data_IF_416084578651
#
_entry.id   IF_416084578651
#
_cell.length_a   1.000
_cell.length_b   1.000
_cell.length_c   1.000
_cell.angle_alpha   90.00
_cell.angle_beta   90.00
_cell.angle_gamma   90.00
#
_symmetry.space_group_name_H-M   'P 1'
#
loop_
_entity.id
_entity.type
_entity.pdbx_description
1 polymer ?
#
# COMPACT_ATOMS: atom_id res chain seq x y z
N UNK A 1 25.68 25.40 -11.22
CA UNK A 1 24.12 24.70 -11.77
C UNK A 1 24.28 23.42 -11.09
N UNK A 2 22.93 23.77 -10.35
CA UNK A 2 22.52 22.27 -9.90
C UNK A 2 22.09 20.92 -10.27
N UNK A 3 23.13 20.11 -10.77
CA UNK A 3 22.77 18.82 -11.41
C UNK A 3 21.45 18.41 -10.49
N UNK A 4 20.56 18.22 -11.45
CA UNK A 4 19.89 17.66 -11.27
C UNK A 4 20.01 16.10 -11.48
N UNK A 5 20.39 15.31 -10.59
CA UNK A 5 20.39 13.95 -11.08
C UNK A 5 19.01 13.50 -10.70
N UNK A 6 18.83 12.21 -11.43
CA UNK A 6 17.34 12.29 -11.81
C UNK A 6 17.13 10.84 -10.86
N UNK A 7 15.59 11.68 -10.51
CA UNK A 7 14.94 10.90 -9.39
C UNK A 7 14.18 9.29 -9.45
N UNK A 8 15.07 8.54 -10.21
CA UNK A 8 14.69 7.45 -10.80
C UNK A 8 14.30 6.32 -9.24
N UNK A 9 15.53 6.41 -8.64
CA UNK A 9 15.50 5.32 -7.37
C UNK A 9 14.13 5.44 -6.75
N UNK A 10 14.40 6.84 -6.29
CA UNK A 10 12.54 7.04 -5.34
C UNK A 10 11.50 6.34 -6.08
N UNK A 11 11.58 6.66 -7.50
CA UNK A 11 9.99 6.33 -7.87
C UNK A 11 10.03 4.65 -8.60
N UNK A 12 10.91 4.65 -8.47
CA UNK A 12 11.22 2.83 -8.53
C UNK A 12 10.66 2.25 -7.41
N UNK A 13 11.27 2.84 -5.82
CA UNK A 13 10.75 2.24 -4.86
C UNK A 13 9.30 2.72 -4.96
N UNK A 14 8.66 3.94 -5.00
CA UNK A 14 7.50 4.10 -5.29
C UNK A 14 6.82 2.91 -5.91
N UNK A 15 6.89 2.77 -6.77
CA UNK A 15 5.94 1.63 -7.96
C UNK A 15 6.36 0.54 -7.21
N UNK A 16 7.22 -0.30 -6.91
CA UNK A 16 7.83 -1.56 -5.71
C UNK A 16 6.71 -1.46 -5.13
N UNK A 17 6.83 -0.32 -4.11
CA UNK A 17 6.08 -0.72 -2.45
C UNK A 17 4.41 -0.50 -2.68
N UNK A 18 3.92 0.04 -4.12
CA UNK A 18 2.86 0.26 -4.67
C UNK A 18 1.75 -1.21 -5.02
N UNK A 19 2.68 -1.75 -5.47
CA UNK A 19 2.43 -3.52 -5.67
C UNK A 19 2.39 -4.08 -4.72
N UNK A 20 3.89 -4.39 -3.96
CA UNK A 20 3.67 -4.74 -2.89
C UNK A 20 2.69 -4.63 -1.44
N UNK A 21 2.09 -3.39 -1.27
CA UNK A 21 0.93 -2.52 -0.76
C UNK A 21 -0.33 -3.43 -1.33
N UNK A 22 -0.54 -3.19 -2.74
CA UNK A 22 -1.78 -4.22 -3.39
C UNK A 22 -1.71 -5.48 -3.34
N UNK A 23 -0.61 -5.94 -3.57
CA UNK A 23 -0.95 -7.56 -3.90
C UNK A 23 -0.99 -7.99 -1.73
N UNK A 24 -0.07 -7.42 -1.64
CA UNK A 24 -0.67 -8.11 0.35
C UNK A 24 -2.14 -7.49 0.65
N UNK A 25 -2.65 -6.84 0.26
CA UNK A 25 -3.56 -6.25 0.62
C UNK A 25 -4.96 -7.38 -0.46
N UNK A 26 -4.83 -7.62 -1.42
CA UNK A 26 -5.65 -8.62 -2.50
C UNK A 26 -5.10 -9.86 -1.44
N UNK A 27 -4.11 -10.60 -1.51
CA UNK A 27 -3.80 -11.54 -0.73
C UNK A 27 -4.52 -12.17 0.41
N UNK A 28 -5.35 -11.31 1.07
CA UNK A 28 -6.02 -11.60 2.39
C UNK A 28 -6.96 -12.34 1.90
N UNK A 29 -7.89 -11.93 0.73
CA UNK A 29 -8.81 -12.07 0.04
C UNK A 29 -8.96 -13.31 -0.63
N UNK A 30 -7.87 -13.46 -1.18
CA UNK A 30 -7.40 -14.47 -2.13
C UNK A 30 -6.97 -15.68 -1.93
N UNK A 31 -5.75 -15.66 -1.18
CA UNK A 31 -5.02 -16.53 -0.50
C UNK A 31 -5.31 -16.68 0.88
N UNK A 32 -5.76 -16.55 1.59
CA UNK A 32 -5.26 -16.05 3.20
C UNK A 32 -6.59 -16.48 3.47
N UNK A 33 -7.75 -16.46 2.95
CA UNK A 33 -9.61 -16.28 3.63
C UNK A 33 -9.63 -17.65 3.95
N UNK A 34 -9.44 -18.84 3.68
CA UNK A 34 -9.61 -19.95 4.26
C UNK A 34 -8.68 -20.30 5.60
N UNK A 35 -7.46 -19.42 5.42
CA UNK A 35 -6.51 -19.74 6.93
C UNK A 35 -6.86 -18.65 7.78
N UNK A 36 -6.66 -17.63 7.36
CA UNK A 36 -7.61 -16.46 8.14
C UNK A 36 -8.82 -16.84 8.61
N UNK A 37 -9.80 -17.55 8.25
CA UNK A 37 -11.25 -17.48 8.69
C UNK A 37 -12.03 -16.33 8.51
N UNK A 38 -11.61 -14.82 7.96
CA UNK A 38 -12.26 -14.01 7.74
C UNK A 38 -12.03 -13.30 6.54
N UNK A 39 -12.58 -12.70 5.31
CA UNK A 39 -12.02 -12.05 4.52
C UNK A 39 -11.96 -10.80 4.67
N UNK A 40 -11.44 -9.37 3.68
CA UNK A 40 -11.66 -7.95 4.43
C UNK A 40 -12.97 -7.41 4.10
N UNK A 41 -13.81 -8.13 3.45
CA UNK A 41 -15.27 -7.75 2.91
C UNK A 41 -15.97 -7.93 3.90
N UNK A 42 -15.52 -9.53 4.94
CA UNK A 42 -16.32 -9.57 5.95
C UNK A 42 -16.12 -8.87 7.28
N UNK A 43 -14.81 -8.55 7.38
CA UNK A 43 -14.35 -7.85 8.42
C UNK A 43 -14.89 -6.01 8.20
N UNK A 44 -14.90 -5.67 7.21
CA UNK A 44 -15.84 -4.47 6.94
C UNK A 44 -17.33 -4.44 6.98
N UNK A 45 -17.71 -5.45 6.80
CA UNK A 45 -19.46 -5.24 6.89
C UNK A 45 -19.64 -5.65 8.63
N UNK A 46 -18.83 -6.14 8.82
CA UNK A 46 -18.56 -6.26 10.68
C UNK A 46 -18.43 -4.57 11.24
N UNK A 47 -17.27 -4.05 10.45
CA UNK A 47 -17.46 -2.66 11.40
C UNK A 47 -18.17 -1.69 10.57
N UNK A 48 -18.81 -1.67 9.44
CA UNK A 48 -20.07 -1.00 9.31
C UNK A 48 -21.15 -0.98 10.08
N UNK A 49 -21.43 -2.75 10.52
CA UNK A 49 -22.29 -2.45 11.32
C UNK A 49 -22.20 -2.14 12.94
N UNK A 50 -20.95 -2.82 13.27
CA UNK A 50 -20.82 -2.04 14.64
C UNK A 50 -20.80 0.05 14.59
N UNK A 51 -20.16 0.50 13.45
CA UNK A 51 -20.32 2.26 13.05
C UNK A 51 -21.50 2.71 13.12
N UNK A 52 -22.59 1.71 12.13
CA UNK A 52 -24.21 2.53 12.05
C UNK A 52 -24.83 1.98 12.24
N UNK A 53 -24.61 0.87 13.12
CA UNK A 53 -25.91 -0.41 13.36
C UNK A 53 -26.24 -0.93 12.14
N UNK A 54 -26.20 -0.95 11.04
CA UNK A 54 -26.19 -1.55 9.47
C UNK A 54 -25.98 -2.91 9.08
N UNK A 55 -26.84 -3.62 9.00
CA UNK A 55 -26.36 -4.95 8.56
C UNK A 55 -26.34 -5.22 7.02
N UNK A 56 -25.20 -5.01 6.84
CA UNK A 56 -24.49 -5.27 5.58
C UNK A 56 -24.22 -6.85 4.79
N UNK A 57 -24.39 -7.38 3.47
CA UNK A 57 -23.84 -8.08 3.39
C UNK A 57 -22.70 -8.14 2.50
N UNK A 58 -21.34 -9.24 2.67
CA UNK A 58 -19.83 -8.75 2.37
C UNK A 58 -20.09 -7.86 0.74
N UNK A 59 -21.13 -8.58 0.42
CA UNK A 59 -21.32 -8.35 -1.36
C UNK A 59 -21.88 -7.35 -1.71
N UNK A 60 -22.44 -6.34 -0.82
CA UNK A 60 -23.46 -5.03 -0.65
C UNK A 60 -22.22 -4.49 -1.34
N UNK A 61 -22.60 -3.22 -2.55
CA UNK A 61 -22.15 -1.94 -3.37
C UNK A 61 -21.50 -1.35 -1.83
N UNK A 62 -21.57 -0.54 -0.82
CA UNK A 62 -21.27 -0.13 0.20
C UNK A 62 -19.63 -0.64 0.91
N UNK A 63 -19.80 -2.11 1.18
CA UNK A 63 -18.81 -2.92 1.71
C UNK A 63 -17.72 -2.73 0.72
N UNK A 64 -17.83 -3.21 -0.91
CA UNK A 64 -16.89 -3.11 -2.16
C UNK A 64 -16.40 -1.92 -1.97
N UNK A 65 -17.11 -0.61 -2.07
CA UNK A 65 -16.84 0.63 -2.24
C UNK A 65 -15.35 1.05 -1.41
N UNK A 66 -15.72 0.66 0.33
CA UNK A 66 -14.75 0.79 1.62
C UNK A 66 -13.93 -0.66 1.27
N UNK A 67 -13.94 -1.53 0.51
CA UNK A 67 -12.91 -2.35 0.66
C UNK A 67 -11.61 -1.58 -0.63
N UNK A 68 -12.89 -0.81 -1.83
CA UNK A 68 -11.70 -0.39 -2.63
C UNK A 68 -11.01 1.19 -2.11
N UNK A 69 -11.87 1.61 -1.39
CA UNK A 69 -11.57 3.24 -0.60
C UNK A 69 -10.09 2.28 0.08
N UNK A 70 -9.69 1.23 0.97
CA UNK A 70 -9.10 0.67 1.91
C UNK A 70 -7.91 -0.10 1.14
N UNK A 71 -8.12 -0.60 0.00
CA UNK A 71 -7.19 -1.15 -1.08
C UNK A 71 -6.13 0.17 -1.00
N UNK A 72 -7.01 1.26 -1.82
CA UNK A 72 -6.12 2.19 -2.61
C UNK A 72 -5.29 3.08 -1.58
N UNK A 73 -6.16 2.98 -0.42
CA UNK A 73 -5.38 3.56 1.15
C UNK A 73 -3.88 2.70 1.59
N UNK A 74 -3.90 1.93 1.47
CA UNK A 74 -2.82 0.85 1.62
C UNK A 74 -1.48 1.04 0.44
N UNK A 75 -2.26 1.10 -0.95
CA UNK A 75 -1.38 0.90 -1.96
C UNK A 75 -0.91 2.08 -2.45
N UNK A 76 -1.36 3.08 -2.20
CA UNK A 76 -0.70 4.76 -1.95
C UNK A 76 0.69 4.80 -0.40
N UNK A 77 -0.20 3.94 0.81
CA UNK A 77 1.11 3.96 1.75
C UNK A 77 2.04 3.39 1.37
N UNK A 78 1.91 2.06 0.91
CA UNK A 78 2.69 1.17 0.05
C UNK A 78 4.03 2.02 -0.65
N UNK A 79 3.25 2.67 -1.75
CA UNK A 79 3.80 3.74 -2.66
C UNK A 79 5.01 5.18 -2.52
N UNK A 80 3.82 5.57 -0.97
CA UNK A 80 4.80 6.64 -0.15
C UNK A 80 6.42 5.96 0.88
N UNK A 81 5.76 4.82 1.30
CA UNK A 81 7.23 4.05 2.18
C UNK A 81 8.09 3.62 1.26
N UNK A 82 7.72 3.51 -0.02
CA UNK A 82 8.91 2.47 -1.09
C UNK A 82 9.42 3.70 -1.65
N UNK A 83 8.27 4.94 -1.61
CA UNK A 83 9.47 6.41 -2.67
C UNK A 83 10.59 7.02 -0.94
N UNK A 84 9.85 6.84 0.24
CA UNK A 84 10.94 7.37 1.17
C UNK A 84 12.10 5.97 1.37
N UNK A 85 12.11 5.22 1.35
CA UNK A 85 12.58 3.71 0.76
C UNK A 85 13.98 4.64 0.37
N UNK A 86 13.61 4.31 -0.89
CA UNK A 86 14.42 5.00 -2.43
C UNK A 86 14.87 5.78 -2.37
N UNK A 87 14.76 7.16 -1.63
CA UNK A 87 15.25 8.37 -1.19
C UNK A 87 16.36 7.90 -0.41
N UNK A 88 16.03 7.03 0.78
CA UNK A 88 17.31 6.93 1.68
C UNK A 88 18.57 5.96 0.76
N UNK A 89 18.13 4.90 -0.01
CA UNK A 89 18.93 4.53 -0.39
C UNK A 89 19.66 5.40 -1.68
N UNK A 90 19.08 6.81 -2.61
CA UNK A 90 20.01 7.14 -3.16
C UNK A 90 20.95 8.35 -2.65
N UNK A 91 20.26 8.47 -1.31
CA UNK A 91 20.07 9.73 -0.09
C UNK A 91 21.68 8.78 -0.04
N UNK A 92 22.11 7.86 0.87
CA UNK A 92 23.08 6.93 1.15
C UNK A 92 23.97 6.40 0.03
N UNK A 93 24.26 6.48 -1.37
CA UNK A 93 24.87 6.33 -2.18
C UNK A 93 25.85 7.52 -2.73
N UNK A 94 24.46 8.66 -3.02
CA UNK A 94 25.17 9.70 -3.04
C UNK A 94 26.40 10.20 -2.06
N UNK A 95 26.20 10.45 -0.66
CA UNK A 95 27.48 9.91 0.71
C UNK A 95 28.64 9.59 -0.20
N UNK A 96 28.50 8.60 -0.13
CA UNK A 96 29.92 7.83 -0.65
C UNK A 96 30.82 8.26 -2.06
N UNK A 97 30.12 8.68 -3.34
CA UNK A 97 30.26 9.27 -4.15
C UNK A 97 30.85 10.86 -3.69
N UNK A 98 30.68 11.45 -3.14
CA UNK A 98 31.05 12.34 -2.66
C UNK A 98 32.81 12.28 -1.93
N UNK A 99 33.29 11.08 -1.54
CA UNK A 99 34.29 10.34 -0.65
C UNK A 99 35.49 10.42 -1.72
N UNK A 100 34.84 9.69 -3.40
CA UNK A 100 35.92 9.47 -4.31
C UNK A 100 36.16 10.63 -4.72
N UNK A 101 35.95 11.94 -5.08
CA UNK A 101 36.16 13.14 -5.80
C UNK A 101 36.97 14.34 -4.65
#
# INVERSE_FOLDING_TARGET
MKNKRPRVIPLVGAVFGAVVGFVSTVSMDVLYKDALQSSWKEAIAHDLKAAFSVTLSPDSPLVLLALVLIVLSITLFGAFAGYIFGFLVQWFFMLFDHEKA
#
